data_IF_469567907843
#
_entry.id   IF_469567907843
#
_cell.length_a   1.000
_cell.length_b   1.000
_cell.length_c   1.000
_cell.angle_alpha   90.00
_cell.angle_beta   90.00
_cell.angle_gamma   90.00
#
_symmetry.space_group_name_H-M   'P 1'
#
loop_
_entity.id
_entity.type
_entity.pdbx_description
1 polymer ?
#
# COMPACT_ATOMS: atom_id res chain seq x y z
N UNK A 1 -19.54 -14.08 14.14
CA UNK A 1 -18.61 -14.10 15.19
C UNK A 1 -17.12 -15.21 15.15
N UNK A 2 -16.06 -14.54 14.31
CA UNK A 2 -15.09 -15.40 14.37
C UNK A 2 -13.44 -14.35 14.75
N UNK A 3 -13.46 -14.02 16.27
CA UNK A 3 -12.19 -13.13 16.41
C UNK A 3 -11.59 -13.96 17.28
N UNK A 4 -10.78 -15.20 16.29
CA UNK A 4 -9.83 -15.76 16.76
C UNK A 4 -8.39 -15.13 16.53
N UNK A 5 -7.93 -14.86 17.86
CA UNK A 5 -6.78 -13.96 17.90
C UNK A 5 -5.49 -14.10 16.95
N UNK A 6 -5.33 -13.91 15.70
CA UNK A 6 -4.10 -13.80 14.47
C UNK A 6 -3.30 -12.92 15.50
N UNK A 7 -2.15 -13.88 16.02
CA UNK A 7 -0.59 -13.27 16.61
C UNK A 7 0.27 -13.07 15.19
N UNK A 8 0.35 -11.91 14.72
CA UNK A 8 1.50 -11.86 13.87
C UNK A 8 2.07 -10.60 13.19
N UNK A 9 2.14 -10.15 12.15
CA UNK A 9 2.73 -8.75 11.62
C UNK A 9 1.48 -7.96 11.40
N UNK A 10 0.31 -8.48 11.05
CA UNK A 10 -1.20 -7.42 11.34
C UNK A 10 -1.67 -7.24 12.82
N UNK A 11 -0.97 -7.78 13.65
CA UNK A 11 -1.18 -7.40 15.19
C UNK A 11 -1.57 -8.29 15.62
N UNK A 12 -2.81 -7.86 17.07
CA UNK A 12 -3.64 -8.93 17.30
C UNK A 12 -4.90 -8.19 17.16
N UNK A 13 -5.39 -7.55 16.28
CA UNK A 13 -6.96 -7.54 16.31
C UNK A 13 -7.76 -7.08 17.55
N UNK A 14 -7.12 -6.86 18.30
CA UNK A 14 -7.99 -6.14 19.44
C UNK A 14 -8.84 -4.54 19.54
N UNK A 15 -8.48 -4.16 18.59
CA UNK A 15 -8.39 -2.23 18.54
C UNK A 15 -7.33 -1.45 18.82
N UNK A 16 -6.63 -2.00 19.72
CA UNK A 16 -5.70 -0.80 20.14
C UNK A 16 -4.37 -0.77 19.10
N UNK A 17 -4.36 0.28 18.13
CA UNK A 17 -3.52 -0.10 17.34
C UNK A 17 -1.85 0.06 18.14
N UNK A 18 -1.90 0.64 19.78
CA UNK A 18 -0.57 1.24 19.97
C UNK A 18 -0.17 -0.32 20.85
N UNK A 19 -0.65 -1.48 20.47
CA UNK A 19 -0.07 -2.47 21.22
C UNK A 19 0.23 -3.30 19.72
N UNK A 20 -0.11 -2.78 18.52
CA UNK A 20 0.50 -4.33 17.49
C UNK A 20 1.26 -4.48 17.34
N UNK A 21 2.61 -4.20 17.66
CA UNK A 21 4.05 -4.44 17.58
C UNK A 21 4.38 -5.33 19.15
N UNK A 22 3.30 -6.01 19.26
CA UNK A 22 3.72 -6.83 20.78
C UNK A 22 3.84 -8.15 19.85
N UNK A 23 4.82 -8.95 20.19
CA UNK A 23 5.88 -9.77 19.70
C UNK A 23 5.26 -11.07 20.31
N UNK A 24 5.56 -11.93 19.80
CA UNK A 24 5.86 -13.44 20.69
C UNK A 24 5.42 -13.55 22.50
N UNK A 25 6.25 -13.23 22.71
CA UNK A 25 6.89 -12.84 24.28
C UNK A 25 6.22 -12.27 24.88
N UNK A 26 5.23 -11.27 24.49
CA UNK A 26 4.63 -10.51 25.08
C UNK A 26 4.75 -9.03 25.21
N UNK A 27 6.13 -8.79 24.78
CA UNK A 27 6.34 -7.26 24.73
C UNK A 27 6.36 -6.58 23.55
N UNK A 28 6.20 -5.15 23.42
CA UNK A 28 6.11 -4.40 22.60
C UNK A 28 7.31 -3.61 22.51
N UNK A 29 7.05 -3.72 20.79
CA UNK A 29 8.35 -3.64 20.80
C UNK A 29 8.55 -1.79 20.02
N UNK A 30 9.66 -1.02 19.83
CA UNK A 30 9.63 0.80 19.55
C UNK A 30 9.48 0.93 17.91
N UNK A 31 9.69 -0.19 17.32
CA UNK A 31 9.91 -0.07 15.81
C UNK A 31 8.98 -1.19 14.95
N UNK A 32 8.66 -0.87 13.86
CA UNK A 32 8.40 -1.85 13.44
C UNK A 32 9.28 -3.17 12.32
N UNK A 33 11.29 -2.72 12.59
CA UNK A 33 11.76 -3.49 12.14
C UNK A 33 11.77 -4.29 12.92
N UNK A 34 12.16 -4.22 14.35
CA UNK A 34 12.63 -5.25 15.43
C UNK A 34 11.26 -6.08 16.13
N UNK A 35 10.14 -5.41 15.48
CA UNK A 35 8.73 -6.30 15.61
C UNK A 35 8.64 -7.02 14.86
N UNK A 36 9.05 -7.24 13.40
CA UNK A 36 9.11 -7.88 11.92
C UNK A 36 10.12 -8.94 12.38
N UNK A 37 11.21 -8.62 12.59
CA UNK A 37 12.30 -9.44 12.91
C UNK A 37 11.87 -10.61 14.31
N UNK A 38 11.07 -10.29 15.02
CA UNK A 38 10.69 -11.45 15.76
C UNK A 38 9.80 -12.61 15.19
N UNK A 39 9.25 -12.12 13.90
CA UNK A 39 8.01 -12.81 13.65
C UNK A 39 8.52 -13.65 12.04
N UNK A 40 10.42 -14.32 12.10
CA UNK A 40 11.11 -14.78 11.01
C UNK A 40 10.69 -15.73 11.06
N UNK A 41 10.52 -16.82 9.69
CA UNK A 41 9.71 -18.18 9.81
C UNK A 41 11.09 -18.96 9.45
N UNK A 42 12.48 -18.40 9.41
CA UNK A 42 13.80 -19.11 9.42
C UNK A 42 14.79 -18.55 10.45
N UNK A 43 15.14 -18.80 11.03
CA UNK A 43 16.75 -18.23 11.90
C UNK A 43 17.56 -18.08 11.10
N UNK A 44 17.79 -18.57 10.07
CA UNK A 44 19.10 -18.71 8.80
C UNK A 44 18.50 -16.82 8.41
N UNK A 45 17.11 -16.37 8.23
CA UNK A 45 17.53 -15.22 7.99
C UNK A 45 17.52 -14.36 8.60
N UNK A 46 18.67 -13.06 7.87
CA UNK A 46 19.32 -11.76 8.50
C UNK A 46 18.23 -11.19 8.91
N UNK A 47 18.39 -10.09 10.17
CA UNK A 47 17.65 -9.08 10.39
C UNK A 47 17.78 -8.14 9.78
N UNK A 48 16.30 -7.33 9.48
CA UNK A 48 16.04 -6.47 8.57
C UNK A 48 17.26 -5.03 8.91
N UNK A 49 17.77 -4.39 8.17
CA UNK A 49 18.08 -3.06 8.41
C UNK A 49 17.24 -1.81 8.20
N UNK A 50 17.73 -1.17 9.55
CA UNK A 50 16.10 0.14 9.91
C UNK A 50 16.99 1.00 8.25
N UNK A 51 15.93 1.60 7.77
CA UNK A 51 16.29 2.29 6.56
C UNK A 51 15.55 3.72 7.12
N UNK A 52 16.05 4.85 7.30
CA UNK A 52 15.39 6.21 7.22
C UNK A 52 15.38 7.04 6.46
N UNK A 53 16.26 6.55 5.10
CA UNK A 53 16.35 7.41 4.17
C UNK A 53 14.92 7.52 3.35
N UNK A 54 14.74 8.87 2.60
CA UNK A 54 13.70 9.74 2.17
C UNK A 54 13.82 9.17 0.15
N UNK A 55 13.51 7.98 0.46
CA UNK A 55 13.94 7.50 -1.06
C UNK A 55 13.85 8.48 -2.75
N UNK A 56 12.97 9.73 -2.19
CA UNK A 56 12.51 10.85 -3.21
C UNK A 56 14.04 11.57 -3.08
N UNK A 57 14.37 11.69 -1.98
CA UNK A 57 15.73 12.87 -2.08
C UNK A 57 17.32 12.15 -2.84
N UNK A 58 16.93 10.49 -3.63
CA UNK A 58 18.07 10.04 -3.90
C UNK A 58 18.02 10.47 -5.57
N UNK A 59 16.79 10.83 -5.95
CA UNK A 59 16.47 11.01 -7.45
C UNK A 59 15.61 12.14 -7.41
N UNK A 60 16.12 13.22 -8.25
CA UNK A 60 14.94 14.65 -8.71
C UNK A 60 14.15 14.13 -9.72
N UNK A 61 14.85 13.33 -10.70
CA UNK A 61 13.76 12.81 -11.44
C UNK A 61 12.65 11.99 -10.93
N UNK A 62 12.91 10.63 -10.45
CA UNK A 62 11.79 10.05 -9.60
C UNK A 62 11.28 10.93 -8.79
N UNK A 63 11.52 11.99 -7.99
CA UNK A 63 11.10 12.69 -7.03
C UNK A 63 9.95 13.72 -7.91
N UNK A 64 10.53 14.42 -9.13
CA UNK A 64 9.60 15.04 -10.48
C UNK A 64 8.45 13.76 -11.22
N UNK A 65 8.66 12.85 -11.60
CA UNK A 65 7.98 11.70 -11.80
C UNK A 65 6.36 11.74 -10.60
N UNK A 66 6.79 11.33 -9.58
CA UNK A 66 6.50 10.76 -8.60
C UNK A 66 5.32 11.57 -8.11
N UNK A 67 5.88 13.08 -8.07
CA UNK A 67 5.38 14.62 -7.46
C UNK A 67 3.92 14.33 -8.21
N UNK A 68 4.56 14.43 -10.18
CA UNK A 68 3.42 14.44 -11.21
C UNK A 68 2.38 13.72 -10.66
N UNK A 69 2.34 12.16 -10.92
CA UNK A 69 1.56 11.15 -10.91
C UNK A 69 0.88 11.16 -9.54
N UNK A 70 1.41 10.93 -8.37
CA UNK A 70 0.55 11.05 -7.07
C UNK A 70 0.15 12.25 -6.84
N UNK A 71 -0.02 13.38 -7.11
CA UNK A 71 -0.58 14.22 -6.40
C UNK A 71 -2.14 14.42 -7.66
N UNK A 72 -2.23 13.19 -8.52
CA UNK A 72 -4.24 13.47 -9.01
C UNK A 72 -4.37 12.50 -8.35
N UNK A 73 -3.98 11.58 -7.26
CA UNK A 73 -5.12 11.20 -6.04
C UNK A 73 -5.52 12.21 -4.85
N UNK A 74 -5.06 13.21 -4.89
CA UNK A 74 -5.67 14.88 -4.21
C UNK A 74 -5.91 15.30 -4.94
N UNK A 75 -6.14 15.53 -6.23
CA UNK A 75 -7.18 16.63 -7.02
C UNK A 75 -8.00 16.64 -6.89
N UNK A 76 -8.71 17.54 -6.45
CA UNK A 76 -10.40 17.90 -6.10
C UNK A 76 -11.42 18.15 -7.46
N UNK A 77 -10.44 18.23 -8.75
CA UNK A 77 -11.29 18.05 -10.15
C UNK A 77 -10.80 16.82 -10.58
N UNK A 78 -9.98 16.30 -10.16
CA UNK A 78 -9.68 14.92 -10.86
C UNK A 78 -10.94 13.77 -10.81
N UNK A 79 -10.00 12.69 -11.53
CA UNK A 79 -10.85 11.41 -11.63
C UNK A 79 -11.16 10.66 -10.25
N UNK A 80 -10.12 10.94 -9.62
CA UNK A 80 -10.24 10.63 -8.18
C UNK A 80 -11.02 11.43 -7.02
N UNK A 81 -11.52 12.22 -7.10
CA UNK A 81 -12.39 13.29 -6.50
C UNK A 81 -13.52 12.83 -5.90
N UNK A 82 -14.38 11.79 -6.63
CA UNK A 82 -15.80 11.17 -6.37
C UNK A 82 -15.24 10.24 -4.95
N UNK A 83 -14.17 9.41 -4.62
CA UNK A 83 -13.66 9.45 -3.24
C UNK A 83 -12.78 10.04 -2.36
N UNK A 84 -13.20 11.02 -2.64
CA UNK A 84 -12.36 12.10 -1.58
C UNK A 84 -13.13 12.19 0.01
N UNK A 85 -14.35 11.80 -0.10
CA UNK A 85 -14.98 12.02 0.78
C UNK A 85 -15.51 10.66 1.84
N UNK A 86 -14.90 9.89 0.98
CA UNK A 86 -15.32 8.15 1.86
C UNK A 86 -13.91 7.49 2.36
N UNK A 87 -12.45 7.65 1.30
CA UNK A 87 -11.29 7.98 1.84
C UNK A 87 -10.15 8.91 1.48
N UNK A 88 -9.57 9.35 2.68
CA UNK A 88 -8.79 10.90 2.36
C UNK A 88 -7.04 10.21 1.48
N UNK A 89 -7.07 10.54 0.46
CA UNK A 89 -6.54 10.62 -0.53
C UNK A 89 -4.98 11.11 0.39
N UNK A 90 -4.60 11.53 1.59
CA UNK A 90 -3.18 12.12 1.60
C UNK A 90 -2.39 11.05 2.06
N UNK A 91 -2.78 9.73 2.80
CA UNK A 91 -1.77 9.01 3.05
C UNK A 91 -1.52 7.91 1.71
N UNK A 92 -2.57 7.85 0.93
CA UNK A 92 -1.84 7.04 -0.58
C UNK A 92 -1.67 7.71 -1.15
N UNK A 93 -1.45 8.86 -1.39
CA UNK A 93 -0.17 9.94 -1.84
C UNK A 93 0.99 9.82 -1.49
N UNK A 94 1.25 10.13 0.24
CA UNK A 94 2.27 9.53 1.07
C UNK A 94 3.13 8.06 0.53
N UNK A 95 2.14 7.12 0.32
CA UNK A 95 2.63 5.59 -0.05
C UNK A 95 3.24 5.92 -1.16
N UNK A 96 2.54 6.75 -2.39
CA UNK A 96 2.34 6.56 -4.05
C UNK A 96 3.46 7.36 -4.32
N UNK A 97 4.18 8.70 -3.53
CA UNK A 97 5.63 8.90 -3.34
C UNK A 97 6.69 8.19 -2.97
N UNK A 98 6.48 7.76 -1.73
CA UNK A 98 7.64 6.52 -1.47
C UNK A 98 8.04 5.17 -2.41
N UNK A 99 7.00 4.62 -2.64
CA UNK A 99 6.85 3.55 -3.63
C UNK A 99 7.53 3.71 -5.13
N UNK A 100 7.16 5.10 -5.71
CA UNK A 100 7.24 5.65 -6.73
C UNK A 100 9.28 6.15 -6.95
N UNK A 101 9.24 6.11 -5.71
CA UNK A 101 10.59 7.20 -5.63
C UNK A 101 11.60 5.64 -5.44
N UNK A 102 11.30 5.04 -4.51
CA UNK A 102 12.51 3.62 -3.71
C UNK A 102 12.24 2.76 -5.04
N UNK A 103 10.98 2.21 -6.01
CA UNK A 103 11.30 1.15 -6.79
C UNK A 103 11.78 1.07 -7.88
N UNK A 104 12.42 0.16 -8.78
CA UNK A 104 13.51 0.47 -10.01
C UNK A 104 12.52 0.63 -11.23
N UNK A 105 11.17 0.09 -11.19
CA UNK A 105 10.44 1.37 -12.05
C UNK A 105 9.45 1.68 -12.07
N UNK A 106 9.87 2.92 -11.34
CA UNK A 106 8.45 4.08 -10.82
C UNK A 106 7.20 4.21 -11.42
N UNK A 107 7.10 3.45 -12.72
CA UNK A 107 5.71 3.68 -13.42
C UNK A 107 4.68 2.48 -12.73
N UNK A 108 5.21 1.23 -12.20
CA UNK A 108 4.46 -0.03 -12.06
C UNK A 108 4.28 0.22 -10.82
N UNK A 109 5.39 0.60 -9.98
CA UNK A 109 4.95 0.58 -8.26
C UNK A 109 3.81 1.90 -7.95
N UNK A 110 4.18 3.23 -8.61
CA UNK A 110 3.09 4.09 -8.32
C UNK A 110 1.84 3.80 -9.44
N UNK A 111 1.90 2.76 -10.46
CA UNK A 111 0.48 2.36 -11.15
C UNK A 111 -0.16 1.07 -10.15
N UNK A 112 0.41 0.41 -8.48
CA UNK A 112 0.50 -0.27 -7.91
C UNK A 112 -0.52 0.36 -6.52
N UNK A 113 0.30 1.54 -6.33
CA UNK A 113 -0.18 2.44 -5.44
C UNK A 113 -1.43 3.37 -5.53
N UNK A 114 -1.89 3.63 -6.69
CA UNK A 114 -2.61 4.06 -7.16
C UNK A 114 -3.89 3.01 -7.29
N UNK A 115 -3.53 1.88 -8.19
CA UNK A 115 -4.66 0.96 -7.93
C UNK A 115 -5.10 0.78 -6.37
N UNK A 116 -4.81 0.73 -5.36
CA UNK A 116 -4.67 -0.05 -4.03
C UNK A 116 -5.57 1.43 -3.58
N UNK A 117 -5.61 2.63 -3.87
CA UNK A 117 -6.76 3.88 -3.80
C UNK A 117 -8.03 3.61 -4.24
N UNK A 118 -8.01 3.22 -5.64
CA UNK A 118 -9.08 2.95 -6.29
C UNK A 118 -9.83 1.57 -5.67
N UNK A 119 -8.94 0.40 -5.20
CA UNK A 119 -9.77 -0.78 -4.41
C UNK A 119 -10.08 -0.09 -3.48
N UNK A 120 -9.76 0.47 -2.36
CA UNK A 120 -10.15 0.74 -1.26
C UNK A 120 -11.52 1.68 -1.58
N UNK A 121 -12.06 2.89 -2.55
CA UNK A 121 -12.79 3.17 -2.95
C UNK A 121 -13.62 2.27 -3.15
N UNK A 122 -13.14 1.20 -4.18
CA UNK A 122 -14.56 0.78 -4.63
C UNK A 122 -14.62 -0.16 -3.27
N UNK A 123 -13.80 -0.72 -2.59
CA UNK A 123 -14.82 -1.35 -0.98
C UNK A 123 -15.35 -0.07 -0.03
N UNK A 124 -15.46 0.59 -0.25
CA UNK A 124 -16.48 1.88 0.02
C UNK A 124 -17.71 2.28 -0.77
N UNK A 125 -17.67 1.54 -2.03
CA UNK A 125 -18.81 1.36 -2.94
C UNK A 125 -18.60 2.38 -3.93
N UNK A 126 -17.89 3.56 -4.64
CA UNK A 126 -17.31 4.31 -5.20
C UNK A 126 -16.24 3.27 -6.66
N UNK A 127 -17.32 3.59 -7.30
CA UNK A 127 -16.28 2.99 -8.61
C UNK A 127 -15.91 4.15 -9.63
N UNK A 128 -14.46 4.12 -9.49
CA UNK A 128 -13.67 5.05 -10.59
C UNK A 128 -13.37 4.55 -11.76
N UNK A 129 -14.55 5.18 -12.83
CA UNK A 129 -14.41 4.56 -14.01
C UNK A 129 -13.02 5.35 -15.09
N UNK A 130 -12.22 4.52 -15.84
CA UNK A 130 -11.37 5.40 -16.62
C UNK A 130 -10.09 5.72 -16.33
N UNK A 131 -9.75 5.65 -15.43
CA UNK A 131 -8.44 6.08 -14.19
C UNK A 131 -7.23 5.20 -15.01
N UNK A 132 -7.19 4.04 -15.19
CA UNK A 132 -6.32 3.48 -15.97
C UNK A 132 -5.58 4.22 -17.38
N UNK A 133 -6.52 4.34 -17.82
CA UNK A 133 -6.02 5.07 -19.34
C UNK A 133 -5.46 6.77 -19.23
N UNK A 134 -5.76 7.39 -18.13
CA UNK A 134 -5.57 8.59 -18.31
C UNK A 134 -3.97 8.33 -16.85
N UNK A 135 -4.08 7.70 -16.03
CA UNK A 135 -3.38 7.40 -14.89
C UNK A 135 -1.54 6.31 -14.72
N UNK A 136 -2.38 5.50 -15.84
CA UNK A 136 -1.83 4.04 -16.06
C UNK A 136 -1.64 3.11 -17.35
N UNK A 137 -0.80 4.11 -18.51
CA UNK A 137 -0.97 3.59 -19.61
C UNK A 137 -0.68 2.71 -20.14
N UNK A 138 0.26 1.92 -19.79
CA UNK A 138 0.88 0.67 -20.26
C UNK A 138 0.38 -0.57 -19.56
N UNK A 139 -0.57 -0.88 -19.54
CA UNK A 139 -0.82 -2.78 -18.89
C UNK A 139 -0.33 -3.79 -20.10
N UNK A 140 0.81 -4.48 -19.76
CA UNK A 140 1.07 -5.79 -20.39
C UNK A 140 -0.40 -6.54 -19.81
N UNK A 141 -0.93 -7.47 -20.68
CA UNK A 141 -2.14 -7.85 -21.06
C UNK A 141 -1.89 -9.44 -19.94
N UNK A 142 -1.16 -9.44 -19.15
CA UNK A 142 -0.91 -10.61 -18.46
C UNK A 142 -1.23 -10.08 -17.02
N UNK A 143 -1.43 -8.81 -16.72
CA UNK A 143 -1.70 -8.06 -15.24
C UNK A 143 -3.55 -8.46 -14.79
N UNK A 144 -4.33 -8.24 -16.31
CA UNK A 144 -5.43 -7.74 -16.50
C UNK A 144 -6.48 -8.61 -15.93
N UNK A 145 -5.76 -9.96 -15.75
CA UNK A 145 -6.67 -11.39 -15.53
C UNK A 145 -6.63 -10.73 -13.71
N UNK A 146 -5.67 -10.83 -13.33
CA UNK A 146 -5.56 -10.55 -11.83
C UNK A 146 -6.59 -9.70 -10.95
N UNK A 147 -6.33 -8.31 -11.75
CA UNK A 147 -7.18 -7.28 -11.34
C UNK A 147 -8.70 -7.50 -11.15
N UNK A 148 -9.11 -7.96 -12.26
CA UNK A 148 -10.43 -8.57 -12.76
C UNK A 148 -10.74 -9.45 -11.61
N UNK A 149 -9.76 -10.97 -11.28
CA UNK A 149 -10.36 -11.70 -10.32
C UNK A 149 -10.60 -11.22 -8.99
N UNK A 150 -9.57 -10.33 -8.49
CA UNK A 150 -9.50 -9.14 -7.36
C UNK A 150 -10.69 -8.79 -7.32
N UNK A 151 -11.22 -7.86 -8.13
CA UNK A 151 -12.11 -6.95 -7.43
C UNK A 151 -13.68 -7.91 -7.81
N UNK A 152 -13.78 -9.13 -8.63
CA UNK A 152 -15.32 -9.78 -8.74
C UNK A 152 -14.84 -10.84 -7.91
N UNK A 153 -14.17 -11.00 -7.65
CA UNK A 153 -14.22 -12.46 -7.15
C UNK A 153 -13.53 -13.19 -5.22
N UNK A 154 -13.28 -12.41 -5.04
CA UNK A 154 -12.35 -11.92 -3.96
C UNK A 154 -11.23 -13.17 -3.98
N UNK A 155 -10.20 -12.94 -3.08
CA UNK A 155 -8.93 -13.75 -2.70
C UNK A 155 -9.59 -15.55 -2.24
N UNK A 156 -9.22 -16.22 -3.43
CA UNK A 156 -9.67 -17.75 -2.88
C UNK A 156 -8.91 -17.87 -1.63
N UNK A 157 -9.73 -18.31 -0.62
CA UNK A 157 -9.56 -19.38 0.66
C UNK A 157 -8.82 -20.51 0.34
N UNK A 158 -7.57 -20.34 0.32
CA UNK A 158 -7.05 -21.64 0.35
C UNK A 158 -6.38 -21.91 2.35
#
# INVERSE_FOLDING_TARGET
MFCTSYLGLCGDFNGVQADDFRTINGLVEGTAVTFADTWKTKASCPDAAQNFEIPCSLSVENERYAKYWCSMLSDREGIFSPCHTEINPNYYKEICLYDSCNCERSEECMCAAVSSYVHACAAAGVLLSGWRNTTCGKINIRDTECIYLLINEGFPSY
#
